data_IF_548518007661
#
_entry.id   IF_548518007661
#
_cell.length_a   1.000
_cell.length_b   1.000
_cell.length_c   1.000
_cell.angle_alpha   90.00
_cell.angle_beta   90.00
_cell.angle_gamma   90.00
#
_symmetry.space_group_name_H-M   'P 1'
#
loop_
_entity.id
_entity.type
_entity.pdbx_description
1 polymer ?
#
# COMPACT_ATOMS: atom_id res chain seq x y z
N UNK A 1 8.02 -28.11 16.61
CA UNK A 1 7.60 -27.15 16.17
C UNK A 1 6.13 -26.87 15.93
N UNK A 2 5.60 -26.12 16.68
CA UNK A 2 3.85 -25.32 16.31
C UNK A 2 3.74 -24.74 14.59
N UNK A 3 2.60 -24.59 14.02
CA UNK A 3 2.42 -23.73 13.29
C UNK A 3 2.49 -22.35 13.25
N UNK A 4 2.33 -22.12 14.65
CA UNK A 4 2.83 -20.66 15.31
C UNK A 4 3.92 -20.60 14.89
N UNK A 5 4.98 -21.43 15.45
CA UNK A 5 6.23 -21.08 14.87
C UNK A 5 6.69 -20.88 13.60
N UNK A 6 6.14 -21.72 12.88
CA UNK A 6 6.73 -21.93 10.83
C UNK A 6 5.76 -20.57 10.55
N UNK A 7 4.73 -19.93 10.74
CA UNK A 7 4.59 -18.50 10.03
C UNK A 7 4.83 -17.37 11.62
N UNK A 8 5.29 -17.56 12.46
CA UNK A 8 6.58 -16.97 13.14
C UNK A 8 7.71 -16.66 12.40
N UNK A 9 8.44 -18.45 11.49
CA UNK A 9 9.56 -18.38 11.08
C UNK A 9 9.48 -17.39 9.55
N UNK A 10 8.14 -17.75 8.98
CA UNK A 10 8.54 -17.19 7.45
C UNK A 10 8.50 -15.35 7.60
N UNK A 11 7.20 -14.95 8.13
CA UNK A 11 7.39 -13.23 9.15
C UNK A 11 8.69 -13.29 9.64
N UNK A 12 9.26 -13.75 10.56
CA UNK A 12 10.78 -13.25 11.24
C UNK A 12 11.76 -13.79 10.01
N UNK A 13 11.52 -14.62 9.33
CA UNK A 13 12.57 -14.73 8.38
C UNK A 13 12.41 -12.92 7.34
N UNK A 14 10.86 -12.86 6.94
CA UNK A 14 11.28 -11.91 5.98
C UNK A 14 11.34 -10.64 6.42
N UNK A 15 10.48 -10.45 7.83
CA UNK A 15 11.75 -9.03 9.02
C UNK A 15 13.00 -9.34 8.98
N UNK A 16 13.60 -10.83 9.34
CA UNK A 16 15.11 -10.86 9.60
C UNK A 16 16.10 -10.30 8.01
N UNK A 17 15.54 -10.71 6.86
CA UNK A 17 15.83 -10.40 5.39
C UNK A 17 15.75 -8.75 5.30
N UNK A 18 14.65 -8.35 5.48
CA UNK A 18 14.52 -6.67 5.76
C UNK A 18 15.59 -5.97 6.70
N UNK A 19 15.44 -6.51 7.98
CA UNK A 19 16.35 -5.77 8.65
C UNK A 19 18.04 -6.06 7.97
N UNK A 20 18.16 -7.37 7.53
CA UNK A 20 19.41 -7.44 7.06
C UNK A 20 20.21 -6.60 5.98
N UNK A 21 19.05 -6.51 5.27
CA UNK A 21 19.09 -5.60 4.13
C UNK A 21 19.35 -4.05 4.50
N UNK A 22 18.29 -3.75 5.50
CA UNK A 22 18.64 -2.44 6.33
C UNK A 22 19.68 -1.86 6.74
N UNK A 23 20.18 -2.86 7.48
CA UNK A 23 21.54 -2.60 7.60
C UNK A 23 22.94 -2.49 6.60
N UNK A 24 22.51 -3.22 6.01
CA UNK A 24 23.69 -3.19 4.96
C UNK A 24 23.43 -2.08 4.06
N UNK A 25 22.13 -1.38 3.04
CA UNK A 25 22.10 0.02 2.98
C UNK A 25 22.50 0.94 3.44
N UNK A 26 22.10 0.58 5.13
CA UNK A 26 22.19 2.31 5.52
C UNK A 26 22.86 1.39 7.03
N UNK A 27 24.60 1.16 7.05
CA UNK A 27 24.47 1.02 8.48
C UNK A 27 25.29 2.00 9.50
N UNK A 28 24.96 1.83 10.56
CA UNK A 28 24.97 2.71 12.03
C UNK A 28 23.39 3.94 11.93
N UNK A 29 22.53 3.85 11.02
CA UNK A 29 21.56 4.05 11.39
C UNK A 29 20.16 2.97 12.54
N UNK A 30 19.90 3.65 13.67
CA UNK A 30 18.51 2.84 14.46
C UNK A 30 17.36 2.61 13.38
N UNK A 31 16.97 1.15 13.60
CA UNK A 31 16.60 0.72 13.34
C UNK A 31 14.59 1.50 12.83
N UNK A 32 14.00 1.56 11.90
CA UNK A 32 12.77 2.46 11.56
C UNK A 32 11.67 1.81 11.30
N UNK A 33 12.07 0.33 10.86
CA UNK A 33 11.48 -0.74 10.52
C UNK A 33 9.52 -0.87 10.88
N UNK A 34 9.64 -1.09 12.26
CA UNK A 34 8.61 -0.99 13.52
C UNK A 34 7.96 0.70 13.74
N UNK A 35 8.45 1.56 13.34
CA UNK A 35 8.09 2.78 13.74
C UNK A 35 7.82 3.59 12.64
N UNK A 36 8.13 3.90 11.36
CA UNK A 36 7.25 4.33 9.94
C UNK A 36 7.07 3.57 8.85
N UNK A 37 5.79 3.28 8.95
CA UNK A 37 5.38 2.65 7.54
C UNK A 37 5.99 2.93 6.27
N UNK A 38 5.86 4.28 6.45
CA UNK A 38 6.60 5.17 5.07
C UNK A 38 7.67 4.60 4.72
N UNK A 39 8.85 4.83 6.05
CA UNK A 39 10.35 4.26 5.52
C UNK A 39 10.03 2.59 5.27
N UNK A 40 9.65 2.16 5.86
CA UNK A 40 9.36 0.25 5.66
C UNK A 40 8.97 0.12 4.13
N UNK A 41 7.81 1.03 3.60
CA UNK A 41 7.58 1.01 2.45
C UNK A 41 8.76 1.39 1.25
N UNK A 42 9.39 2.45 1.82
CA UNK A 42 10.49 3.10 0.95
C UNK A 42 11.72 1.79 1.10
N UNK A 43 12.07 1.02 1.75
CA UNK A 43 13.03 0.43 2.04
C UNK A 43 12.63 -0.74 1.45
N UNK A 44 11.31 -1.37 1.21
CA UNK A 44 10.48 -2.36 0.74
C UNK A 44 11.12 -2.02 -1.20
N UNK A 45 10.95 -0.80 -1.03
CA UNK A 45 10.62 -0.42 -2.82
C UNK A 45 12.28 -0.31 -2.78
N UNK A 46 13.39 0.12 -2.09
CA UNK A 46 14.33 0.04 -2.66
C UNK A 46 15.19 -1.62 -2.39
N UNK A 47 14.62 -2.59 -1.91
CA UNK A 47 14.61 -3.85 -1.99
C UNK A 47 14.29 -4.50 -3.43
N UNK A 48 13.09 -4.09 -3.58
CA UNK A 48 12.44 -5.08 -5.06
C UNK A 48 13.76 -4.00 -6.22
N UNK A 49 13.77 -2.81 -5.97
CA UNK A 49 14.87 -2.30 -6.83
C UNK A 49 15.87 -2.66 -7.19
N UNK A 50 16.55 -3.01 -6.05
CA UNK A 50 17.99 -4.04 -5.93
C UNK A 50 18.26 -5.28 -6.33
N UNK A 51 17.05 -5.88 -5.94
CA UNK A 51 16.60 -7.42 -6.53
C UNK A 51 16.22 -7.30 -8.29
N UNK A 52 15.68 -6.40 -8.78
CA UNK A 52 15.78 -6.05 -10.25
C UNK A 52 17.00 -6.04 -10.64
N UNK A 53 18.24 -5.04 -10.41
CA UNK A 53 19.26 -4.52 -10.35
C UNK A 53 20.35 -6.13 -10.30
N UNK A 54 20.15 -6.53 -9.57
CA UNK A 54 20.55 -8.09 -9.39
C UNK A 54 19.70 -9.03 -10.08
N UNK A 55 19.03 -9.01 -10.35
CA UNK A 55 18.47 -9.65 -11.57
C UNK A 55 19.05 -9.63 -13.01
N UNK A 56 19.10 -8.43 -13.02
CA UNK A 56 20.04 -7.99 -14.53
C UNK A 56 21.12 -8.32 -14.62
N UNK A 57 21.75 -8.23 -13.49
CA UNK A 57 23.44 -8.50 -13.48
C UNK A 57 23.87 -10.12 -13.77
N UNK A 58 22.62 -10.82 -13.41
CA UNK A 58 22.66 -12.26 -13.42
C UNK A 58 21.74 -12.85 -14.61
N UNK A 59 21.21 -12.04 -15.53
CA UNK A 59 20.74 -12.38 -16.65
C UNK A 59 19.28 -13.18 -16.13
N UNK A 60 18.33 -12.95 -15.19
CA UNK A 60 17.46 -13.34 -14.79
C UNK A 60 16.12 -12.58 -15.35
N UNK A 61 14.81 -12.96 -15.68
CA UNK A 61 13.96 -12.22 -16.18
C UNK A 61 13.29 -12.16 -14.73
N UNK A 62 13.07 -10.99 -13.76
CA UNK A 62 12.74 -10.30 -13.20
C UNK A 62 11.65 -10.72 -12.87
N UNK A 63 10.51 -10.25 -13.89
CA UNK A 63 9.28 -10.05 -13.87
C UNK A 63 8.54 -11.91 -14.03
N UNK A 64 9.29 -12.61 -14.49
CA UNK A 64 9.21 -14.30 -14.45
C UNK A 64 9.21 -14.70 -13.34
N UNK A 65 10.18 -14.09 -12.65
CA UNK A 65 11.01 -14.91 -10.75
C UNK A 65 9.77 -14.22 -9.97
N UNK A 66 9.29 -12.59 -10.37
CA UNK A 66 8.04 -12.30 -9.33
C UNK A 66 7.16 -12.95 -10.03
N UNK A 67 6.87 -13.12 -10.96
CA UNK A 67 5.25 -14.18 -11.42
C UNK A 67 5.51 -15.67 -11.05
N UNK A 68 6.12 -16.54 -10.97
CA UNK A 68 6.81 -17.92 -10.63
C UNK A 68 6.52 -17.69 -9.37
N UNK A 69 7.19 -16.90 -8.82
CA UNK A 69 6.93 -16.45 -6.62
C UNK A 69 5.34 -16.63 -6.96
N UNK A 70 4.65 -15.76 -7.57
CA UNK A 70 3.15 -15.72 -7.55
C UNK A 70 2.79 -17.01 -7.96
N UNK A 71 3.21 -17.26 -8.94
CA UNK A 71 2.50 -18.64 -9.03
C UNK A 71 2.53 -20.02 -8.01
N UNK A 72 4.15 -19.98 -7.68
CA UNK A 72 4.07 -20.97 -6.40
C UNK A 72 2.85 -20.85 -5.35
N UNK A 73 2.93 -19.29 -4.71
CA UNK A 73 2.15 -19.11 -4.01
C UNK A 73 0.45 -19.51 -4.56
N UNK A 74 0.50 -19.45 -5.90
CA UNK A 74 -0.90 -19.69 -6.60
C UNK A 74 -1.27 -21.09 -6.91
N UNK A 75 -0.51 -22.44 -7.03
CA UNK A 75 -0.23 -23.14 -7.70
C UNK A 75 0.08 -24.35 -6.77
N UNK A 76 -0.05 -24.45 -5.36
CA UNK A 76 -0.26 -24.99 -3.92
C UNK A 76 -1.49 -25.62 -4.49
N UNK A 77 -1.54 -27.21 -4.64
CA UNK A 77 -2.38 -27.92 -5.38
C UNK A 77 -3.58 -28.29 -4.40
N UNK A 78 -3.29 -27.87 -3.57
CA UNK A 78 -4.88 -27.39 -2.06
C UNK A 78 -5.54 -26.13 -2.69
N UNK A 79 -5.33 -25.20 -3.78
CA UNK A 79 -6.09 -23.91 -3.95
C UNK A 79 -6.97 -24.21 -4.63
N UNK A 80 -7.47 -24.76 -5.70
CA UNK A 80 -8.64 -25.09 -6.78
C UNK A 80 -9.69 -26.55 -5.56
N UNK A 81 -9.43 -26.74 -4.45
CA UNK A 81 -10.17 -27.17 -3.57
C UNK A 81 -10.17 -26.49 -2.28
N UNK A 82 -9.43 -25.21 -2.18
CA UNK A 82 -9.51 -24.54 -1.00
C UNK A 82 -10.91 -23.81 -1.25
N UNK A 83 -11.64 -23.88 0.12
CA UNK A 83 -12.79 -23.47 0.55
C UNK A 83 -13.32 -21.65 0.43
N UNK A 84 -11.54 -21.08 0.57
CA UNK A 84 -12.15 -19.71 0.03
C UNK A 84 -10.44 -19.55 -0.86
N UNK A 85 -10.58 -18.37 -1.27
CA UNK A 85 -9.60 -17.51 -2.40
C UNK A 85 -9.25 -15.87 -1.71
N UNK A 86 -7.79 -15.77 -1.93
CA UNK A 86 -7.38 -14.44 -1.98
C UNK A 86 -8.15 -13.43 -2.55
N UNK A 87 -8.75 -12.35 -1.69
CA UNK A 87 -9.59 -11.54 -2.21
C UNK A 87 -11.47 -11.38 -1.69
N UNK A 88 -11.37 -13.16 -1.40
CA UNK A 88 -12.90 -13.01 -0.83
C UNK A 88 -12.71 -12.61 0.57
N UNK A 89 -14.20 -12.46 0.97
CA UNK A 89 -14.58 -11.23 1.89
C UNK A 89 -15.22 -12.61 2.41
N UNK A 90 -15.11 -12.87 3.80
CA UNK A 90 -15.01 -13.77 5.00
C UNK A 90 -15.38 -12.86 6.35
N UNK A 91 -16.45 -13.72 6.78
CA UNK A 91 -16.67 -13.76 8.51
C UNK A 91 -15.86 -14.11 9.40
N UNK A 92 -15.39 -13.74 10.90
CA UNK A 92 -15.19 -14.81 11.47
C UNK A 92 -15.63 -14.77 12.74
N UNK A 93 -16.51 -15.74 13.17
CA UNK A 93 -17.64 -16.08 14.25
C UNK A 93 -16.73 -15.98 15.43
N UNK A 94 -15.58 -16.48 15.77
CA UNK A 94 -14.41 -16.47 16.59
C UNK A 94 -14.06 -15.33 17.07
N UNK A 95 -13.83 -14.55 16.09
CA UNK A 95 -13.40 -12.66 16.68
C UNK A 95 -14.78 -11.93 16.19
N UNK A 96 -15.78 -12.36 17.34
CA UNK A 96 -17.11 -11.46 17.88
C UNK A 96 -17.94 -11.32 16.12
N UNK A 97 -17.66 -12.27 15.30
CA UNK A 97 -18.01 -11.97 14.46
C UNK A 97 -18.50 -10.80 13.37
N UNK A 98 -16.55 -10.17 13.33
CA UNK A 98 -16.53 -9.75 12.17
C UNK A 98 -15.87 -10.25 10.81
N UNK A 99 -16.02 -9.02 10.43
CA UNK A 99 -15.58 -9.11 8.58
C UNK A 99 -14.16 -8.57 8.22
N UNK A 100 -13.62 -9.40 7.32
CA UNK A 100 -12.54 -9.00 6.58
C UNK A 100 -12.16 -9.70 5.43
N UNK A 101 -11.00 -9.72 4.74
CA UNK A 101 -10.33 -10.12 3.65
C UNK A 101 -9.62 -11.06 3.44
N UNK A 102 -9.67 -12.24 2.67
CA UNK A 102 -8.24 -13.06 2.90
C UNK A 102 -7.31 -12.62 2.03
N UNK A 103 -6.04 -12.49 2.90
CA UNK A 103 -4.96 -12.01 1.99
C UNK A 103 -4.08 -12.91 1.35
N UNK A 104 -4.00 -14.16 2.48
CA UNK A 104 -3.04 -15.20 1.89
C UNK A 104 -3.55 -16.07 2.80
N UNK A 105 -3.37 -17.57 2.80
CA UNK A 105 -2.83 -18.84 3.44
C UNK A 105 -1.91 -19.50 3.35
N UNK A 106 -1.90 -20.48 4.32
CA UNK A 106 -1.02 -21.43 4.43
C UNK A 106 -1.43 -22.65 4.77
N UNK A 107 -0.67 -23.78 4.54
CA UNK A 107 -1.05 -25.39 4.92
C UNK A 107 -0.44 -25.56 5.69
N UNK A 108 -0.96 -26.42 7.17
CA UNK A 108 -0.54 -26.51 7.92
C UNK A 108 0.44 -28.32 7.60
N UNK A 109 1.10 -28.58 7.83
CA UNK A 109 2.15 -29.82 7.57
C UNK A 109 1.31 -31.07 9.09
N UNK A 110 0.58 -30.55 9.90
CA UNK A 110 -0.61 -31.43 10.67
C UNK A 110 -1.66 -31.16 9.78
N UNK A 111 -2.40 -31.93 10.49
CA UNK A 111 -4.03 -32.22 10.08
C UNK A 111 -5.07 -31.40 10.02
N UNK A 112 -5.14 -30.67 10.92
CA UNK A 112 -5.17 -28.72 10.89
C UNK A 112 -5.60 -27.91 9.66
N UNK A 113 -5.46 -28.84 8.57
CA UNK A 113 -5.74 -28.06 7.65
C UNK A 113 -5.28 -26.60 6.88
N UNK A 114 -6.01 -26.26 6.21
CA UNK A 114 -5.98 -24.45 5.71
C UNK A 114 -5.72 -23.79 6.81
N UNK A 115 -4.93 -22.74 6.88
CA UNK A 115 -5.25 -21.69 7.81
C UNK A 115 -4.76 -19.91 7.05
N UNK A 116 -6.10 -19.37 6.83
CA UNK A 116 -6.46 -18.24 6.24
C UNK A 116 -5.56 -17.20 6.88
N UNK A 117 -5.14 -16.36 5.94
CA UNK A 117 -4.68 -15.08 6.37
C UNK A 117 -5.98 -13.54 6.45
N UNK A 118 -6.35 -13.00 6.83
CA UNK A 118 -7.54 -12.25 7.03
C UNK A 118 -7.27 -10.55 7.26
N UNK A 119 -7.28 -9.82 6.90
CA UNK A 119 -7.39 -8.27 7.14
C UNK A 119 -8.91 -7.92 7.20
N UNK A 120 -8.58 -7.46 8.68
CA UNK A 120 -10.07 -6.85 9.28
C UNK A 120 -9.60 -4.85 8.59
N UNK A 121 -10.85 -4.30 8.52
CA UNK A 121 -10.45 -2.56 7.96
C UNK A 121 -10.24 -2.54 9.41
N UNK A 122 -9.18 -1.46 9.46
CA UNK A 122 -8.60 -0.52 10.85
C UNK A 122 -8.15 -1.21 11.82
N UNK A 123 -8.14 -2.92 11.88
CA UNK A 123 -7.31 -3.55 12.34
C UNK A 123 -6.31 -3.70 12.00
N UNK A 124 -4.80 -3.09 12.82
CA UNK A 124 -3.58 -3.16 12.24
C UNK A 124 -2.95 -4.65 12.00
N UNK A 125 -3.26 -5.69 12.49
CA UNK A 125 -2.51 -7.39 12.56
C UNK A 125 -3.58 -8.07 11.81
N UNK A 126 -3.06 -8.74 11.17
CA UNK A 126 -3.73 -10.23 10.20
C UNK A 126 -3.99 -10.93 10.94
N UNK A 127 -5.15 -12.13 10.96
CA UNK A 127 -5.63 -12.71 11.58
C UNK A 127 -5.72 -14.35 11.27
N UNK A 128 -5.40 -14.93 12.08
CA UNK A 128 -4.88 -15.93 11.22
C UNK A 128 -5.99 -16.97 11.29
N UNK A 129 -6.49 -17.82 10.64
CA UNK A 129 -7.90 -18.15 10.83
C UNK A 129 -8.32 -19.97 10.27
N UNK A 130 -8.20 -21.28 10.77
CA UNK A 130 -8.78 -22.22 9.77
C UNK A 130 -10.15 -21.97 9.10
N UNK A 131 -9.97 -23.01 8.09
CA UNK A 131 -11.17 -22.57 7.51
C UNK A 131 -12.52 -23.06 8.02
N UNK A 132 -12.89 -24.12 8.89
CA UNK A 132 -13.83 -24.44 8.99
C UNK A 132 -14.39 -23.08 10.53
N UNK A 133 -13.37 -22.45 10.79
CA UNK A 133 -13.74 -20.90 11.58
C UNK A 133 -13.89 -19.63 10.69
N UNK A 134 -14.12 -19.97 9.45
CA UNK A 134 -14.55 -18.67 8.69
C UNK A 134 -15.78 -19.45 7.69
N UNK A 135 -16.37 -18.01 7.86
CA UNK A 135 -17.86 -18.12 7.25
C UNK A 135 -17.81 -16.99 6.12
N UNK A 136 -18.56 -17.08 5.01
CA UNK A 136 -18.86 -16.10 3.92
C UNK A 136 -19.47 -14.69 4.53
N UNK A 137 -18.40 -13.65 3.96
CA UNK A 137 -19.12 -12.35 4.62
C UNK A 137 -20.57 -11.98 4.27
N UNK A 138 -21.59 -11.47 4.68
CA UNK A 138 -22.68 -10.68 3.81
C UNK A 138 -21.70 -9.68 2.98
N UNK A 139 -22.37 -9.31 1.55
CA UNK A 139 -21.94 -8.75 0.85
C UNK A 139 -21.39 -7.26 1.10
N UNK A 140 -20.78 -6.33 0.93
CA UNK A 140 -20.36 -4.87 1.33
C UNK A 140 -21.53 -4.21 0.81
N UNK A 141 -21.93 -3.18 1.11
CA UNK A 141 -23.25 -2.42 1.02
C UNK A 141 -22.38 -1.57 0.06
N UNK A 142 -23.03 -1.04 -1.00
CA UNK A 142 -22.41 -0.82 -2.36
C UNK A 142 -22.74 0.85 -1.99
N UNK A 143 -21.49 1.78 -1.40
CA UNK A 143 -21.61 3.48 -1.08
C UNK A 143 -20.88 3.99 -2.26
N UNK A 144 -21.40 5.19 -2.12
CA UNK A 144 -21.52 6.33 -2.95
C UNK A 144 -20.38 7.28 -2.96
N UNK A 145 -19.58 8.02 -3.55
CA UNK A 145 -18.36 8.39 -3.16
C UNK A 145 -18.32 9.62 -4.04
N UNK A 146 -17.52 10.85 -3.92
CA UNK A 146 -16.80 11.73 -4.92
C UNK A 146 -15.82 10.69 -5.91
N UNK A 147 -15.18 9.79 -5.66
CA UNK A 147 -14.87 8.97 -6.79
C UNK A 147 -15.36 8.04 -7.66
N UNK A 148 -16.82 7.82 -7.36
CA UNK A 148 -17.75 6.72 -7.74
C UNK A 148 -17.78 5.67 -6.92
N UNK A 149 -18.46 4.44 -7.21
CA UNK A 149 -19.94 3.71 -6.12
C UNK A 149 -18.24 2.52 -6.08
N UNK A 150 -18.19 2.09 -4.54
CA UNK A 150 -17.47 1.54 -4.23
C UNK A 150 -18.27 0.29 -3.86
N UNK A 151 -18.05 -0.94 -3.99
CA UNK A 151 -18.89 -2.03 -3.76
C UNK A 151 -18.18 -3.49 -2.96
N UNK A 152 -17.01 -2.98 -2.39
CA UNK A 152 -15.71 -4.31 -1.58
C UNK A 152 -15.05 -3.01 -0.09
N UNK A 153 -14.58 -4.13 0.80
CA UNK A 153 -14.19 -3.33 1.61
C UNK A 153 -13.15 -2.98 1.50
N UNK A 154 -12.12 -3.98 0.78
CA UNK A 154 -10.94 -3.68 0.48
C UNK A 154 -10.45 -2.47 -0.32
N UNK A 155 -11.68 -2.34 -1.14
CA UNK A 155 -11.47 -1.12 -2.25
C UNK A 155 -11.99 0.29 -1.28
N UNK A 156 -13.06 0.12 -0.18
CA UNK A 156 -13.75 1.32 0.71
C UNK A 156 -12.38 1.47 1.38
N UNK A 157 -11.55 0.39 2.38
CA UNK A 157 -11.15 1.28 2.95
C UNK A 157 -9.58 2.30 2.04
N UNK A 158 -8.95 1.83 0.78
CA UNK A 158 -8.24 1.95 0.34
C UNK A 158 -8.81 3.81 -0.67
N UNK A 159 -9.79 4.09 -0.60
CA UNK A 159 -11.04 4.96 -0.97
C UNK A 159 -10.87 5.91 0.08
N UNK A 160 -11.00 5.56 1.30
CA UNK A 160 -10.93 6.50 2.07
C UNK A 160 -9.56 7.01 2.56
N UNK A 161 -8.52 6.30 2.82
CA UNK A 161 -7.38 6.73 2.89
C UNK A 161 -7.02 7.54 2.10
N UNK A 162 -7.27 7.37 0.73
CA UNK A 162 -7.07 8.22 -0.66
C UNK A 162 -7.68 9.85 -0.15
N UNK A 163 -8.90 9.67 -0.03
CA UNK A 163 -10.06 11.09 0.38
C UNK A 163 -9.76 11.59 1.68
N UNK A 164 -9.29 10.39 2.85
CA UNK A 164 -8.66 11.09 4.05
C UNK A 164 -7.21 12.24 3.94
N UNK A 165 -6.78 12.01 3.09
CA UNK A 165 -5.38 12.23 2.84
C UNK A 165 -5.72 13.60 1.87
N UNK A 166 -6.48 13.78 0.89
CA UNK A 166 -6.88 15.11 0.65
C UNK A 166 -7.49 16.21 0.70
N UNK A 167 -8.53 15.49 1.99
CA UNK A 167 -9.23 16.35 3.16
C UNK A 167 -8.35 17.90 3.51
N UNK A 168 -7.33 17.73 3.34
CA UNK A 168 -6.26 18.83 3.92
C UNK A 168 -5.96 19.99 2.83
N UNK A 169 -5.81 19.35 1.67
CA UNK A 169 -5.24 20.26 0.40
C UNK A 169 -7.08 20.50 -0.39
N UNK A 170 -7.84 20.09 0.22
CA UNK A 170 -9.04 20.53 -0.58
C UNK A 170 -9.34 21.64 -0.43
N UNK A 171 -10.42 22.32 -1.20
CA UNK A 171 -10.86 23.60 -1.40
C UNK A 171 -12.02 23.85 -0.33
N UNK A 172 -12.47 24.85 -0.01
CA UNK A 172 -14.11 24.82 0.72
C UNK A 172 -15.05 24.18 -0.02
N UNK A 173 -15.67 24.01 -0.98
CA UNK A 173 -16.34 23.22 -1.75
C UNK A 173 -16.35 21.63 -1.67
N UNK A 174 -14.85 21.77 -2.09
CA UNK A 174 -14.71 20.42 -2.45
C UNK A 174 -14.43 19.73 -1.06
N UNK A 175 -13.65 20.40 0.08
CA UNK A 175 -14.30 19.72 1.37
C UNK A 175 -14.63 19.04 1.85
N UNK A 176 -16.25 19.57 1.92
CA UNK A 176 -17.46 19.27 2.12
C UNK A 176 -18.08 17.82 2.04
N UNK A 177 -17.76 17.23 0.18
CA UNK A 177 -18.01 16.76 -0.76
C UNK A 177 -16.98 15.70 -0.28
N UNK A 178 -16.06 15.56 -0.17
CA UNK A 178 -14.68 14.98 0.69
C UNK A 178 -15.37 14.16 1.85
N UNK A 179 -15.08 14.87 2.47
CA UNK A 179 -16.04 14.74 4.62
C UNK A 179 -16.90 13.68 4.02
N UNK A 180 -17.82 14.38 3.52
CA UNK A 180 -19.47 13.46 3.39
C UNK A 180 -18.61 11.81 2.84
N UNK A 181 -17.87 11.60 2.06
CA UNK A 181 -17.88 10.73 1.46
C UNK A 181 -16.74 9.56 2.23
N UNK A 182 -16.09 10.32 2.94
CA UNK A 182 -15.64 9.30 4.21
C UNK A 182 -16.09 9.49 5.57
N UNK A 183 -17.10 9.96 5.58
CA UNK A 183 -18.20 9.80 6.61
C UNK A 183 -18.93 8.31 6.12
N UNK A 184 -19.55 8.63 4.44
CA UNK A 184 -20.79 7.58 4.08
C UNK A 184 -19.54 5.83 3.91
N UNK A 185 -17.98 6.41 4.15
CA UNK A 185 -17.32 4.95 3.88
C UNK A 185 -17.15 4.73 5.15
N UNK A 186 -16.77 5.34 6.45
CA UNK A 186 -16.55 4.93 7.51
C UNK A 186 -17.60 3.87 8.61
N UNK A 187 -18.97 4.84 8.16
CA UNK A 187 -20.32 4.23 8.23
C UNK A 187 -19.91 2.33 7.57
N UNK A 188 -20.33 2.66 6.28
CA UNK A 188 -20.01 1.22 5.47
C UNK A 188 -19.29 0.41 6.30
N UNK A 189 -17.75 0.80 6.43
CA UNK A 189 -16.67 -0.40 6.53
C UNK A 189 -17.22 -0.43 8.12
N UNK A 190 -17.60 0.50 8.97
CA UNK A 190 -18.27 -0.13 10.59
C UNK A 190 -18.88 -0.87 10.62
N UNK A 191 -20.34 -0.87 9.71
CA UNK A 191 -21.78 -1.65 9.83
C UNK A 191 -21.34 -2.71 9.08
N UNK A 192 -20.38 -3.21 8.26
CA UNK A 192 -19.93 -4.66 7.39
C UNK A 192 -19.02 -5.39 8.14
N UNK A 193 -17.72 -4.27 8.76
CA UNK A 193 -16.58 -5.09 9.63
C UNK A 193 -16.91 -5.73 11.17
N UNK A 194 -18.19 -4.86 11.65
CA UNK A 194 -17.90 -4.98 13.30
C UNK A 194 -17.11 -4.45 13.93
N UNK A 195 -16.43 -3.31 13.55
CA UNK A 195 -15.32 -2.27 13.86
C UNK A 195 -16.08 -1.24 14.41
N UNK A 196 -15.83 -0.77 15.14
CA UNK A 196 -16.54 0.32 15.75
C UNK A 196 -16.10 1.97 15.20
N UNK A 197 -17.09 2.90 14.47
CA UNK A 197 -16.63 3.43 13.67
C UNK A 197 -15.35 4.70 14.13
N UNK A 198 -15.13 4.97 15.44
CA UNK A 198 -14.58 5.71 15.96
C UNK A 198 -13.10 5.23 15.50
N UNK A 199 -12.88 3.76 15.87
CA UNK A 199 -11.53 3.07 16.14
C UNK A 199 -11.13 3.00 14.46
N UNK A 200 -12.42 2.64 13.79
CA UNK A 200 -11.86 3.14 12.25
C UNK A 200 -11.40 4.32 12.39
N UNK A 201 -11.80 5.60 12.08
CA UNK A 201 -11.20 6.80 12.13
C UNK A 201 -9.48 6.93 12.26
N UNK A 202 -9.92 6.76 13.37
CA UNK A 202 -8.01 6.54 14.33
C UNK A 202 -6.93 5.87 14.00
N UNK A 203 -7.47 4.51 13.48
CA UNK A 203 -6.11 3.47 12.68
C UNK A 203 -6.18 3.58 11.05
N UNK A 204 -7.51 4.20 10.06
CA UNK A 204 -7.37 4.55 8.70
C UNK A 204 -6.86 6.08 8.43
N UNK A 205 -7.10 7.25 9.28
CA UNK A 205 -6.59 8.21 9.39
C UNK A 205 -5.20 8.46 8.80
N UNK A 206 -4.45 9.11 7.88
CA UNK A 206 -3.21 9.20 7.43
C UNK A 206 -2.41 9.88 8.74
N UNK A 207 -1.50 9.05 9.29
CA UNK A 207 -0.97 9.68 10.46
C UNK A 207 0.02 10.56 10.26
N UNK A 208 -0.21 12.05 10.67
CA UNK A 208 0.90 12.33 10.22
C UNK A 208 2.10 12.32 10.17
N UNK A 209 3.23 12.61 9.56
CA UNK A 209 4.52 11.86 9.78
C UNK A 209 5.19 12.58 10.73
N UNK A 210 5.76 11.72 11.77
CA UNK A 210 6.32 12.05 13.28
C UNK A 210 7.31 13.02 13.01
N UNK A 211 7.06 14.12 14.02
CA UNK A 211 8.06 15.13 13.19
C UNK A 211 9.38 15.20 13.53
N UNK A 212 9.72 15.65 12.58
CA UNK A 212 11.76 15.44 12.10
C UNK A 212 11.86 15.73 13.21
N UNK A 213 13.27 14.18 13.82
CA UNK A 213 14.28 14.81 15.09
C UNK A 213 14.69 15.70 14.73
N UNK A 214 14.63 16.81 15.91
CA UNK A 214 14.67 18.51 16.07
C UNK A 214 16.69 18.89 16.02
N UNK A 215 17.51 18.05 15.77
CA UNK A 215 18.46 18.11 15.38
C UNK A 215 18.87 17.25 14.48
N UNK A 216 18.45 17.43 13.22
CA UNK A 216 18.76 16.65 11.82
C UNK A 216 18.94 18.09 11.31
N UNK A 217 20.17 18.33 10.57
CA UNK A 217 20.64 19.35 9.96
C UNK A 217 19.68 19.14 8.66
N UNK A 218 18.73 20.33 8.51
CA UNK A 218 17.99 20.60 7.32
C UNK A 218 18.95 20.55 5.63
N UNK A 219 20.14 20.46 5.94
CA UNK A 219 21.21 20.78 4.91
C UNK A 219 20.88 19.63 3.77
N UNK A 220 20.15 19.90 2.49
CA UNK A 220 19.83 19.06 1.76
C UNK A 220 21.42 18.47 1.08
N UNK A 221 22.38 19.32 1.51
CA UNK A 221 23.84 19.36 0.95
C UNK A 221 24.57 18.29 1.59
N UNK A 222 23.98 18.07 2.85
CA UNK A 222 24.94 17.20 3.69
C UNK A 222 24.11 15.52 3.97
N UNK A 223 22.75 15.32 3.72
CA UNK A 223 22.00 14.43 2.97
C UNK A 223 22.52 13.99 1.91
N UNK A 224 23.28 14.61 0.29
CA UNK A 224 23.59 14.18 -0.86
C UNK A 224 25.21 13.67 -0.56
N UNK A 225 25.71 13.93 0.37
CA UNK A 225 27.24 13.60 0.63
C UNK A 225 26.49 12.08 1.90
N UNK A 226 25.46 11.68 2.39
CA UNK A 226 25.81 10.17 2.63
C UNK A 226 25.15 9.66 1.51
N UNK A 227 25.45 9.83 0.80
CA UNK A 227 25.33 8.87 -0.58
C UNK A 227 26.80 8.32 -1.09
N UNK A 228 26.96 7.03 -1.38
CA UNK A 228 28.11 7.11 -1.85
C UNK A 228 28.89 7.01 -3.14
N UNK A 229 27.63 7.16 -3.78
CA UNK A 229 27.85 8.12 -5.44
C UNK A 229 27.02 9.33 -5.43
N UNK A 230 27.33 10.53 -6.30
CA UNK A 230 26.59 11.55 -6.67
C UNK A 230 25.70 11.05 -7.83
N UNK A 231 24.45 11.24 -7.14
CA UNK A 231 23.58 10.86 -7.97
C UNK A 231 22.97 12.02 -8.93
N UNK A 232 23.75 12.88 -9.18
CA UNK A 232 23.84 13.93 -10.42
C UNK A 232 25.07 13.29 -11.64
N UNK A 233 25.72 12.55 -11.03
CA UNK A 233 26.93 11.76 -12.46
C UNK A 233 25.90 10.81 -12.67
N UNK A 234 25.31 11.32 -13.99
CA UNK A 234 24.94 10.42 -15.10
C UNK A 234 23.59 11.10 -15.91
N UNK A 235 22.75 12.04 -14.97
CA UNK A 235 21.93 13.13 -15.49
C UNK A 235 22.65 13.78 -16.42
N UNK A 236 22.27 13.49 -17.94
CA UNK A 236 22.72 14.66 -18.35
C UNK A 236 22.34 16.36 -18.39
N UNK A 237 22.96 17.21 -18.31
CA UNK A 237 22.82 18.36 -18.46
C UNK A 237 21.18 19.07 -18.84
N UNK A 238 20.74 19.81 -17.86
CA UNK A 238 19.87 19.88 -18.48
C UNK A 238 19.85 21.21 -19.25
N UNK A 239 19.25 21.25 -20.93
CA UNK A 239 19.79 21.72 -21.93
C UNK A 239 19.69 23.12 -21.62
N UNK A 240 20.22 23.74 -21.17
CA UNK A 240 19.51 25.36 -20.67
C UNK A 240 18.49 25.87 -21.60
N UNK A 241 18.08 27.05 -21.05
CA UNK A 241 17.04 27.75 -22.09
C UNK A 241 17.55 28.34 -23.05
N UNK A 242 16.97 27.57 -24.41
CA UNK A 242 17.93 27.87 -25.52
C UNK A 242 17.25 29.00 -26.26
N UNK A 243 18.57 30.23 -25.86
CA UNK A 243 17.80 32.07 -26.36
C UNK A 243 17.78 31.46 -28.07
N UNK A 244 16.94 31.71 -28.70
CA UNK A 244 16.80 31.87 -29.80
C UNK A 244 16.01 31.38 -30.90
N UNK A 245 14.54 31.83 -30.23
CA UNK A 245 13.51 32.13 -31.66
C UNK A 245 12.80 33.60 -31.76
N UNK A 246 13.52 34.62 -32.05
CA UNK A 246 12.75 35.39 -32.03
C UNK A 246 11.98 35.97 -33.83
N UNK A 247 11.12 35.25 -33.91
CA UNK A 247 10.25 35.32 -35.33
C UNK A 247 9.15 36.73 -35.00
N UNK A 248 9.50 37.85 -34.79
CA UNK A 248 8.56 38.69 -35.63
C UNK A 248 8.10 38.22 -36.89
N UNK A 249 6.75 37.61 -36.36
CA UNK A 249 5.94 38.21 -37.52
C UNK A 249 4.53 38.80 -37.45
N UNK A 250 4.78 39.89 -37.51
CA UNK A 250 3.29 41.18 -37.56
C UNK A 250 2.63 41.12 -38.54
N UNK A 251 1.07 41.01 -38.47
CA UNK A 251 -0.07 41.44 -38.90
C UNK A 251 -0.55 40.63 -40.26
N UNK A 252 -2.08 40.80 -40.67
CA UNK A 252 -2.94 41.98 -39.81
C UNK A 252 -4.26 41.13 -39.71
N UNK A 253 -4.80 42.10 -38.99
CA UNK A 253 -6.47 42.69 -38.52
C UNK A 253 -7.31 42.02 -40.39
N UNK A 254 -8.13 41.43 -40.23
CA UNK A 254 -9.74 41.35 -40.86
C UNK A 254 -10.51 41.23 -39.79
N UNK A 255 -11.82 41.71 -39.34
CA UNK A 255 -12.53 41.52 -38.88
C UNK A 255 -13.80 42.18 -39.91
N UNK A 256 -14.93 42.21 -39.78
CA UNK A 256 -16.14 41.16 -39.54
C UNK A 256 -17.14 41.21 -40.82
N UNK A 257 -17.66 40.19 -40.67
CA UNK A 257 -18.54 40.10 -41.60
C UNK A 257 -20.12 39.24 -40.98
N UNK A 258 -21.23 39.98 -40.69
CA UNK A 258 -22.76 39.42 -40.71
C UNK A 258 -22.84 39.01 -41.70
N UNK A 259 -24.09 38.15 -41.47
CA UNK A 259 -25.42 37.69 -42.65
C UNK A 259 -26.19 36.70 -41.17
N UNK A 260 -26.94 36.87 -40.82
CA UNK A 260 -28.63 37.10 -41.22
C UNK A 260 -29.26 35.73 -40.57
#
# INVERSE_FOLDING_TARGET
MTAHDFNATQLARATQIIRTYEQRAFPGGGSLLDRDPLYTRALLSALINDLEHYAIDHDLDFAEVIASGRAITSQNPGQDTAPYKVGEQVRLPLHGGRCGTIVGWTTSRSDAGTIYLVEVPGIPNVLATPADHLAPAPPFPPTKTSLGTVSRADQAERVYISLAARLSTATAPDRAAVKRSCDNLIEALSSWSGVPAHQLRNELDPKPPPPAPANRPRDAAAAANDFPHDITKGIPPVSGPNPGHSTKQSRPRQGPTQAA
#
